data_IF_635866647048
#
_entry.id   IF_635866647048
#
_cell.length_a   1.000
_cell.length_b   1.000
_cell.length_c   1.000
_cell.angle_alpha   90.00
_cell.angle_beta   90.00
_cell.angle_gamma   90.00
#
_symmetry.space_group_name_H-M   'P 1'
#
loop_
_entity.id
_entity.type
_entity.pdbx_description
1 polymer ?
#
# COMPACT_ATOMS: atom_id res chain seq x y z
N UNK A 1 -49.10 -0.04 11.72
CA UNK A 1 -48.79 1.14 12.57
C UNK A 1 -47.77 0.15 13.53
N UNK A 2 -46.05 0.65 13.15
CA UNK A 2 -45.14 -0.10 14.24
C UNK A 2 -45.49 0.35 15.89
N UNK A 3 -46.06 -0.42 16.65
CA UNK A 3 -45.91 0.08 18.23
C UNK A 3 -44.24 -0.17 18.45
N UNK A 4 -43.41 1.22 18.95
CA UNK A 4 -42.31 1.13 19.45
C UNK A 4 -42.93 1.47 20.92
N UNK A 5 -42.10 0.33 21.43
CA UNK A 5 -41.72 -0.39 22.70
C UNK A 5 -40.68 0.46 23.25
N UNK A 6 -40.68 1.64 24.24
CA UNK A 6 -39.83 2.09 24.64
C UNK A 6 -38.93 0.91 25.82
N UNK A 7 -37.65 1.24 25.46
CA UNK A 7 -37.09 0.08 26.39
C UNK A 7 -36.84 1.26 27.70
N UNK A 8 -37.37 0.97 28.86
CA UNK A 8 -37.50 1.54 30.22
C UNK A 8 -36.78 1.98 30.66
N UNK A 9 -36.66 3.37 30.62
CA UNK A 9 -35.26 4.43 31.60
C UNK A 9 -36.16 4.15 32.94
N UNK A 10 -34.98 4.04 33.87
CA UNK A 10 -36.08 4.34 35.29
C UNK A 10 -36.38 5.63 35.73
N UNK A 11 -35.88 6.64 34.62
CA UNK A 11 -36.14 7.52 34.97
C UNK A 11 -37.02 8.41 33.94
N UNK A 12 -38.20 8.50 33.79
CA UNK A 12 -38.54 9.41 32.97
C UNK A 12 -37.33 10.54 31.92
N UNK A 13 -37.37 10.10 30.56
CA UNK A 13 -36.33 11.14 29.72
C UNK A 13 -35.18 11.39 30.03
N UNK A 14 -34.38 10.09 30.92
CA UNK A 14 -33.10 10.18 31.63
C UNK A 14 -32.65 11.22 31.95
N UNK A 15 -33.21 12.05 33.14
CA UNK A 15 -33.43 13.19 33.25
C UNK A 15 -32.98 13.30 35.03
N UNK A 16 -33.57 12.17 35.69
CA UNK A 16 -33.33 11.79 37.31
C UNK A 16 -34.81 12.38 37.63
N UNK A 17 -35.45 12.90 37.29
CA UNK A 17 -36.57 14.16 37.74
C UNK A 17 -37.72 13.08 38.40
N UNK A 18 -38.24 12.28 37.31
CA UNK A 18 -39.14 11.62 37.45
C UNK A 18 -38.90 9.73 37.47
N UNK A 19 -39.54 9.06 38.06
CA UNK A 19 -39.55 7.74 37.64
C UNK A 19 -40.04 7.43 36.37
N UNK A 20 -40.10 6.18 36.04
CA UNK A 20 -40.64 5.53 34.89
C UNK A 20 -41.80 4.62 35.81
N UNK A 21 -43.17 5.01 35.11
CA UNK A 21 -44.48 4.02 35.46
C UNK A 21 -43.54 2.42 35.61
N UNK A 22 -43.83 1.82 36.73
CA UNK A 22 -43.34 0.52 36.90
C UNK A 22 -44.28 -0.62 36.19
N UNK A 23 -45.68 -0.23 35.80
CA UNK A 23 -46.71 -0.86 35.25
C UNK A 23 -46.50 -0.81 33.56
N UNK A 24 -45.86 0.19 33.42
CA UNK A 24 -44.83 -0.25 31.47
C UNK A 24 -43.86 -1.07 31.72
N UNK A 25 -43.24 -1.36 32.48
CA UNK A 25 -41.74 -1.88 32.44
C UNK A 25 -41.97 -3.56 32.91
N UNK A 26 -43.14 -3.63 33.51
CA UNK A 26 -43.32 -4.95 33.50
C UNK A 26 -44.20 -5.53 32.62
N UNK A 27 -45.15 -4.41 31.62
CA UNK A 27 -45.61 -5.22 30.87
C UNK A 27 -44.31 -5.51 29.55
N UNK A 28 -43.34 -4.47 29.06
CA UNK A 28 -42.07 -4.94 28.06
C UNK A 28 -41.65 -5.72 28.88
N UNK A 29 -41.44 -6.49 30.06
CA UNK A 29 -40.30 -7.10 30.69
C UNK A 29 -41.38 -8.90 30.21
N UNK A 30 -42.82 -8.70 30.50
CA UNK A 30 -43.89 -9.87 30.53
C UNK A 30 -43.94 -10.10 28.91
N UNK A 31 -44.23 -8.86 27.92
CA UNK A 31 -43.61 -9.30 26.20
C UNK A 31 -42.26 -10.21 26.05
N UNK A 32 -41.29 -9.24 26.62
CA UNK A 32 -40.01 -10.02 26.56
C UNK A 32 -39.98 -11.44 26.40
N UNK A 33 -40.26 -11.72 27.73
CA UNK A 33 -40.44 -13.02 28.43
C UNK A 33 -41.38 -14.53 27.71
N UNK A 34 -42.92 -13.57 27.29
CA UNK A 34 -43.59 -14.32 26.62
C UNK A 34 -42.62 -15.15 25.22
N UNK A 35 -42.22 -13.87 24.21
CA UNK A 35 -41.47 -13.71 23.01
C UNK A 35 -40.10 -15.15 23.15
N UNK A 36 -39.76 -15.05 24.61
CA UNK A 36 -38.28 -15.58 24.97
C UNK A 36 -38.83 -17.28 25.08
N UNK A 37 -40.04 -17.07 25.44
CA UNK A 37 -41.03 -18.36 25.71
C UNK A 37 -41.56 -19.35 24.06
N UNK A 38 -41.67 -18.59 23.56
CA UNK A 38 -41.96 -18.49 22.19
C UNK A 38 -41.13 -19.18 21.18
N UNK A 39 -39.50 -18.82 21.47
CA UNK A 39 -38.46 -18.95 20.58
C UNK A 39 -37.92 -20.32 20.87
N UNK A 40 -37.95 -20.68 22.57
CA UNK A 40 -37.38 -21.63 22.93
C UNK A 40 -39.06 -23.46 22.65
N UNK A 41 -40.12 -22.76 23.15
CA UNK A 41 -41.18 -24.03 22.66
C UNK A 41 -41.36 -24.44 21.21
N UNK A 42 -41.34 -23.19 20.67
CA UNK A 42 -42.23 -22.96 18.70
C UNK A 42 -41.08 -22.96 17.92
N UNK A 43 -40.10 -23.02 18.76
CA UNK A 43 -38.89 -22.75 17.51
C UNK A 43 -39.08 -21.52 17.00
N UNK A 44 -39.85 -20.46 17.02
CA UNK A 44 -40.08 -19.30 16.11
C UNK A 44 -39.25 -17.66 16.75
N UNK A 45 -38.93 -17.03 15.67
CA UNK A 45 -38.13 -15.64 16.41
C UNK A 45 -39.24 -14.69 16.16
N UNK A 46 -39.16 -13.21 16.36
CA UNK A 46 -39.52 -11.83 16.13
C UNK A 46 -40.11 -11.96 14.85
N UNK A 47 -39.04 -12.76 13.56
CA UNK A 47 -39.35 -11.96 12.35
C UNK A 47 -39.98 -13.74 11.74
N UNK A 48 -40.44 -14.21 12.17
CA UNK A 48 -40.66 -15.89 12.06
C UNK A 48 -39.95 -17.01 11.64
N UNK A 49 -39.00 -16.24 11.04
CA UNK A 49 -37.33 -17.19 11.35
C UNK A 49 -37.26 -18.53 12.43
N UNK A 50 -36.59 -19.38 11.68
CA UNK A 50 -35.93 -20.29 13.00
C UNK A 50 -34.82 -20.29 13.42
N UNK A 51 -34.72 -20.89 14.65
CA UNK A 51 -33.58 -20.57 15.59
C UNK A 51 -31.78 -20.59 14.29
N UNK A 52 -31.81 -21.43 13.43
CA UNK A 52 -30.69 -21.35 12.51
C UNK A 52 -30.92 -20.79 11.40
N UNK A 53 -32.06 -20.08 10.72
CA UNK A 53 -32.28 -19.24 9.37
C UNK A 53 -31.64 -18.21 9.62
N UNK A 54 -30.91 -17.36 8.21
CA UNK A 54 -30.31 -16.90 7.95
C UNK A 54 -30.93 -15.30 7.04
N UNK A 55 -31.22 -14.12 7.14
CA UNK A 55 -31.77 -13.18 6.92
C UNK A 55 -31.20 -13.39 5.43
N UNK A 56 -32.17 -13.16 4.04
CA UNK A 56 -31.62 -13.05 2.56
C UNK A 56 -30.04 -12.38 2.53
N UNK A 57 -29.35 -13.08 1.59
CA UNK A 57 -27.93 -12.12 1.96
C UNK A 57 -27.57 -11.72 0.36
N UNK A 58 -27.02 -10.35 0.14
CA UNK A 58 -26.88 -10.15 -1.12
C UNK A 58 -25.27 -9.25 -0.82
N UNK A 59 -24.08 -9.49 -1.97
CA UNK A 59 -22.99 -8.88 -2.29
C UNK A 59 -22.78 -8.39 -3.88
N UNK A 60 -22.01 -7.06 -3.50
CA UNK A 60 -21.77 -6.97 -4.70
C UNK A 60 -20.56 -6.15 -4.58
N UNK A 61 -19.73 -5.69 -5.33
CA UNK A 61 -18.18 -5.21 -5.55
C UNK A 61 -18.09 -4.44 -6.63
N UNK A 62 -17.14 -3.22 -6.67
CA UNK A 62 -17.53 -2.28 -7.97
C UNK A 62 -17.95 -0.98 -7.58
N UNK A 63 -18.33 -1.12 -6.39
CA UNK A 63 -19.73 -0.29 -6.05
C UNK A 63 -19.38 1.71 -6.69
N UNK A 64 -18.17 1.58 -6.56
CA UNK A 64 -17.54 2.91 -6.47
C UNK A 64 -16.67 2.74 -7.51
N UNK A 65 -16.78 3.28 -9.19
CA UNK A 65 -15.60 3.06 -10.24
C UNK A 65 -14.15 3.84 -9.95
N UNK A 66 -14.42 4.74 -9.15
CA UNK A 66 -12.75 5.72 -8.79
C UNK A 66 -12.02 5.11 -7.59
N UNK A 67 -13.12 4.37 -6.32
CA UNK A 67 -12.19 3.52 -5.41
C UNK A 67 -11.16 2.57 -6.15
N UNK A 68 -10.09 2.46 -5.08
CA UNK A 68 -9.38 1.15 -4.92
C UNK A 68 -9.88 -0.19 -5.27
N UNK A 69 -11.15 -0.23 -4.24
CA UNK A 69 -11.67 -1.44 -4.28
C UNK A 69 -12.97 -1.35 -3.19
N UNK A 70 -14.13 -1.79 -3.53
CA UNK A 70 -15.27 -1.47 -2.74
C UNK A 70 -15.94 -3.01 -2.69
N UNK A 71 -16.66 -3.01 -1.48
CA UNK A 71 -17.71 -4.30 -1.01
C UNK A 71 -18.51 -3.81 -0.51
N UNK A 72 -20.20 -4.13 -1.15
CA UNK A 72 -20.73 -4.06 -0.37
C UNK A 72 -21.32 -5.61 0.12
N UNK A 73 -22.37 -5.47 1.20
CA UNK A 73 -22.67 -6.50 2.14
C UNK A 73 -24.05 -6.28 2.47
N UNK A 74 -24.95 -6.90 2.49
CA UNK A 74 -26.32 -7.20 2.75
C UNK A 74 -26.71 -8.33 3.45
N UNK A 75 -27.11 -8.10 4.60
CA UNK A 75 -28.15 -9.25 5.32
C UNK A 75 -29.22 -8.88 6.05
N UNK A 76 -30.46 -9.45 5.31
CA UNK A 76 -32.02 -8.75 5.54
C UNK A 76 -31.56 -6.71 5.42
N UNK A 77 -32.21 -6.41 6.58
CA UNK A 77 -32.29 -4.71 7.26
C UNK A 77 -30.38 -3.82 7.18
N UNK A 78 -29.69 -5.49 7.23
CA UNK A 78 -28.11 -4.74 7.27
C UNK A 78 -27.16 -4.50 6.52
N UNK A 79 -27.20 -3.15 5.82
CA UNK A 79 -25.97 -3.23 4.98
C UNK A 79 -25.04 -2.25 5.08
N UNK A 80 -23.86 -2.70 4.86
CA UNK A 80 -21.96 -1.99 4.83
C UNK A 80 -21.56 -1.90 3.72
N UNK A 81 -20.99 -1.08 3.83
CA UNK A 81 -20.44 -0.58 2.22
C UNK A 81 -18.86 -0.46 2.95
N UNK A 82 -17.98 -1.01 2.26
CA UNK A 82 -16.17 -1.11 2.50
C UNK A 82 -16.06 -0.41 1.19
N UNK A 83 -14.98 0.68 1.63
CA UNK A 83 -13.93 1.30 0.58
C UNK A 83 -12.26 1.03 0.73
N UNK A 84 -11.88 0.20 0.16
CA UNK A 84 -10.58 0.60 0.44
C UNK A 84 -9.41 1.73 -0.58
N UNK A 85 -8.67 2.28 0.12
CA UNK A 85 -7.65 3.16 -0.22
C UNK A 85 -5.74 2.11 -0.20
N UNK A 86 -5.38 2.23 -1.07
CA UNK A 86 -4.02 1.41 -0.81
C UNK A 86 -3.08 3.13 -1.16
N UNK A 87 -2.06 2.73 -0.64
CA UNK A 87 -1.18 3.69 -0.80
C UNK A 87 0.24 3.38 -0.48
N UNK A 88 1.50 4.26 -0.38
CA UNK A 88 2.63 3.80 -0.36
C UNK A 88 2.98 3.79 1.10
N UNK A 89 3.55 2.18 1.63
CA UNK A 89 4.08 1.97 2.87
C UNK A 89 4.60 3.19 3.79
N UNK A 90 5.45 4.11 3.10
CA UNK A 90 5.28 5.06 3.92
C UNK A 90 4.41 6.27 4.64
N UNK A 91 3.26 5.52 3.99
CA UNK A 91 1.75 6.84 4.50
C UNK A 91 0.94 5.72 5.38
N UNK A 92 1.71 4.18 6.64
CA UNK A 92 0.92 3.84 7.39
C UNK A 92 1.08 4.30 8.48
N UNK A 93 0.42 4.09 9.69
CA UNK A 93 0.53 5.05 10.83
C UNK A 93 1.80 4.13 11.92
N UNK A 94 1.91 5.98 12.30
CA UNK A 94 3.35 5.16 13.63
C UNK A 94 2.64 5.33 14.43
N UNK A 95 3.26 4.20 15.52
CA UNK A 95 2.45 3.52 16.43
C UNK A 95 3.34 4.41 17.91
N UNK A 96 3.36 5.24 18.79
CA UNK A 96 4.44 4.64 20.10
C UNK A 96 3.51 4.73 21.29
N UNK A 97 3.95 3.23 21.31
CA UNK A 97 3.38 2.58 22.33
C UNK A 97 4.51 1.54 22.74
N UNK A 98 4.15 0.99 24.22
CA UNK A 98 5.20 0.25 24.76
C UNK A 98 4.94 -0.85 23.88
N UNK A 99 4.37 -1.60 22.89
CA UNK A 99 4.74 -2.58 22.89
C UNK A 99 5.72 -2.15 21.17
N UNK A 100 6.09 -3.89 20.93
CA UNK A 100 7.07 -3.91 20.02
C UNK A 100 6.73 -3.09 18.33
N UNK A 101 5.80 -3.26 18.40
CA UNK A 101 5.18 -2.65 16.60
C UNK A 101 5.28 -1.14 16.61
N UNK A 102 6.12 -1.03 15.58
CA UNK A 102 6.37 0.54 15.44
C UNK A 102 5.37 1.32 14.22
N UNK A 103 4.90 0.46 13.32
CA UNK A 103 4.24 0.92 12.38
C UNK A 103 3.13 0.04 11.97
N UNK A 104 2.03 0.51 11.69
CA UNK A 104 0.50 0.21 11.59
C UNK A 104 0.64 0.15 9.77
N UNK A 105 0.17 -0.61 8.99
CA UNK A 105 0.28 -0.91 7.72
C UNK A 105 -1.54 -1.14 6.96
N UNK A 106 -2.14 -1.86 8.42
CA UNK A 106 -3.32 -1.81 8.36
C UNK A 106 -4.09 -1.22 8.76
N UNK A 107 -5.23 0.04 8.18
CA UNK A 107 -5.99 0.76 8.79
C UNK A 107 -7.23 0.14 8.82
N UNK A 108 -8.44 0.23 9.47
CA UNK A 108 -9.65 0.28 9.56
C UNK A 108 -10.46 0.95 10.19
N UNK A 109 -11.31 1.69 9.68
CA UNK A 109 -12.19 2.31 10.59
C UNK A 109 -13.82 2.36 9.96
N UNK A 110 -14.22 2.27 11.38
CA UNK A 110 -15.48 1.70 10.79
C UNK A 110 -16.72 3.00 11.46
N UNK A 111 -17.31 3.56 10.63
CA UNK A 111 -18.55 4.85 10.42
C UNK A 111 -19.69 4.23 10.68
N UNK A 112 -20.58 4.62 11.84
CA UNK A 112 -22.02 4.26 11.97
C UNK A 112 -22.70 5.93 12.46
N UNK A 113 -23.24 6.34 11.55
CA UNK A 113 -24.25 7.18 11.53
C UNK A 113 -25.34 7.20 12.07
N UNK A 114 -26.02 8.17 12.79
CA UNK A 114 -27.24 7.57 13.74
C UNK A 114 -28.48 7.68 12.36
N UNK A 115 -28.40 8.01 11.09
CA UNK A 115 -29.23 7.67 10.51
C UNK A 115 -29.31 5.92 10.28
N UNK A 116 -28.37 5.64 10.18
CA UNK A 116 -28.14 3.83 10.15
C UNK A 116 -29.06 3.01 11.21
N UNK A 117 -29.25 3.52 12.12
CA UNK A 117 -30.50 3.12 12.93
C UNK A 117 -32.00 3.82 12.78
N UNK A 118 -32.01 4.67 11.87
CA UNK A 118 -33.14 5.25 11.79
C UNK A 118 -33.18 6.50 12.80
N UNK A 119 -32.38 6.64 13.48
CA UNK A 119 -31.94 7.44 15.38
C UNK A 119 -31.28 9.17 13.84
N UNK A 120 -32.03 10.28 15.07
CA UNK A 120 -31.29 11.31 14.90
C UNK A 120 -30.27 11.97 15.83
N UNK A 121 -28.84 12.30 15.38
CA UNK A 121 -28.16 12.77 16.30
C UNK A 121 -27.07 13.33 15.39
N UNK A 122 -25.89 13.85 16.13
CA UNK A 122 -25.17 14.24 15.85
C UNK A 122 -23.51 13.54 15.63
N UNK A 123 -23.36 13.51 13.90
CA UNK A 123 -22.25 13.38 13.26
C UNK A 123 -20.78 13.86 13.70
N UNK A 124 -20.12 13.03 14.47
CA UNK A 124 -18.37 13.78 14.94
C UNK A 124 -17.57 12.40 14.96
N UNK A 125 -16.70 12.65 15.52
CA UNK A 125 -15.44 11.77 15.96
C UNK A 125 -16.16 10.35 16.17
N UNK A 126 -15.70 9.50 16.04
CA UNK A 126 -16.33 7.95 16.53
C UNK A 126 -16.09 8.00 17.65
N UNK A 127 -17.19 7.42 18.65
CA UNK A 127 -17.60 6.71 19.61
C UNK A 127 -16.79 5.11 20.13
N UNK A 128 -16.80 5.27 21.59
CA UNK A 128 -16.13 3.75 21.90
C UNK A 128 -16.41 2.86 20.68
N UNK A 129 -18.05 2.35 20.88
CA UNK A 129 -18.80 1.45 20.19
C UNK A 129 -18.24 1.42 18.35
N UNK A 130 -17.88 2.26 18.24
CA UNK A 130 -17.54 2.70 16.45
C UNK A 130 -15.68 1.98 16.75
N UNK A 131 -15.04 2.31 17.40
CA UNK A 131 -13.86 2.23 17.87
C UNK A 131 -13.19 0.08 18.34
N UNK A 132 -14.32 -0.07 18.90
CA UNK A 132 -14.89 -1.62 19.73
C UNK A 132 -14.73 -1.76 18.16
N UNK A 133 -15.90 -1.52 17.45
CA UNK A 133 -16.28 -2.65 16.35
C UNK A 133 -15.13 -2.81 15.35
N UNK A 134 -14.87 -1.51 15.10
CA UNK A 134 -13.82 -1.32 13.87
C UNK A 134 -12.70 -2.46 13.98
N UNK A 135 -12.03 -2.23 15.41
CA UNK A 135 -11.07 -3.12 15.82
C UNK A 135 -11.18 -4.72 15.83
N UNK A 136 -12.67 -5.02 16.14
CA UNK A 136 -13.16 -6.47 16.12
C UNK A 136 -12.71 -6.99 14.07
N UNK A 137 -13.05 -5.63 13.73
CA UNK A 137 -13.31 -6.46 11.86
C UNK A 137 -11.88 -6.41 11.54
N UNK A 138 -11.21 -5.05 12.24
CA UNK A 138 -9.63 -5.43 11.92
C UNK A 138 -8.58 -6.74 12.07
N UNK A 139 -9.13 -7.23 13.33
CA UNK A 139 -8.57 -7.91 14.02
C UNK A 139 -8.98 -9.39 12.62
N UNK A 140 -10.26 -9.81 12.91
CA UNK A 140 -10.70 -10.37 11.65
C UNK A 140 -10.09 -10.65 10.61
N UNK A 141 -9.70 -9.77 9.60
CA UNK A 141 -9.25 -9.53 8.64
C UNK A 141 -7.71 -9.56 8.59
N UNK A 142 -6.91 -9.23 9.65
CA UNK A 142 -5.78 -9.45 9.66
C UNK A 142 -4.84 -10.61 9.35
N UNK A 143 -5.34 -11.98 9.78
CA UNK A 143 -4.66 -13.05 9.57
C UNK A 143 -4.69 -13.39 8.09
N UNK A 144 -5.53 -13.28 7.64
CA UNK A 144 -6.00 -13.19 5.84
C UNK A 144 -4.99 -12.72 4.96
N UNK A 145 -4.54 -11.20 5.59
CA UNK A 145 -3.70 -10.09 4.48
C UNK A 145 -2.48 -10.73 4.13
N UNK A 146 -1.73 -9.91 2.91
CA UNK A 146 -0.25 -10.45 2.64
C UNK A 146 0.43 -10.07 3.94
N UNK A 147 1.59 -10.33 4.20
CA UNK A 147 2.99 -10.11 4.63
C UNK A 147 3.70 -8.46 3.49
N UNK A 148 3.87 -7.54 4.17
CA UNK A 148 5.20 -6.25 3.63
C UNK A 148 5.62 -6.43 2.43
N UNK A 149 6.39 -7.89 2.69
CA UNK A 149 7.40 -8.70 1.49
C UNK A 149 6.86 -9.34 0.48
N UNK A 150 5.56 -9.56 0.33
CA UNK A 150 4.96 -9.72 -0.70
C UNK A 150 3.76 -8.71 -1.17
N UNK A 151 3.13 -8.28 -0.54
CA UNK A 151 1.98 -6.77 -1.04
C UNK A 151 2.85 -5.70 -0.34
N UNK A 152 3.56 -4.70 -0.84
CA UNK A 152 4.17 -3.44 -0.50
C UNK A 152 3.41 -2.13 -0.38
N UNK A 153 2.60 -2.28 0.90
CA UNK A 153 1.11 -1.61 0.85
C UNK A 153 0.66 -0.92 1.86
N UNK A 154 0.36 0.40 2.29
CA UNK A 154 -0.14 0.59 3.54
C UNK A 154 -2.14 0.18 2.63
N UNK A 155 -2.48 -0.33 3.52
CA UNK A 155 -4.41 -0.93 3.32
C UNK A 155 -4.86 -0.28 4.63
N UNK A 156 -6.14 1.18 3.61
CA UNK A 156 -6.93 1.90 4.57
C UNK A 156 -8.30 1.40 4.04
N UNK A 157 -8.92 0.22 5.31
CA UNK A 157 -10.27 0.02 5.16
C UNK A 157 -11.67 1.53 5.81
N UNK A 158 -12.41 1.62 5.07
CA UNK A 158 -13.84 2.59 5.56
C UNK A 158 -14.51 1.46 5.40
N UNK A 159 -15.73 1.53 6.38
CA UNK A 159 -16.67 0.72 6.46
C UNK A 159 -18.05 1.65 6.63
N UNK A 160 -18.67 1.74 6.23
CA UNK A 160 -20.00 3.09 6.44
C UNK A 160 -21.24 2.14 6.13
N UNK A 161 -21.42 2.09 7.87
CA UNK A 161 -22.96 1.45 7.92
C UNK A 161 -23.88 2.19 7.15
N UNK A 162 -24.72 1.86 6.50
CA UNK A 162 -25.68 2.23 5.45
C UNK A 162 -26.77 1.85 6.14
N UNK A 163 -27.27 0.70 6.21
CA UNK A 163 -28.78 0.75 7.58
C UNK A 163 -28.39 -0.85 8.29
N UNK A 164 -28.75 -0.67 9.79
CA UNK A 164 -28.68 -1.52 10.85
C UNK A 164 -29.44 -2.18 11.44
N UNK A 165 -29.86 -3.14 11.66
CA UNK A 165 -30.71 -4.25 12.14
C UNK A 165 -30.33 -5.30 12.73
N UNK A 166 -29.04 -5.56 13.71
CA UNK A 166 -28.16 -6.75 14.10
C UNK A 166 -26.91 -6.26 13.53
N UNK A 167 -26.16 -6.84 14.52
CA UNK A 167 -24.72 -7.27 13.88
C UNK A 167 -23.88 -6.39 12.56
N UNK A 168 -23.62 -5.34 12.48
CA UNK A 168 -22.73 -4.33 11.58
C UNK A 168 -21.69 -4.66 11.48
N UNK A 169 -20.88 -4.86 12.86
CA UNK A 169 -19.88 -5.48 13.31
C UNK A 169 -19.39 -6.60 11.53
N UNK A 170 -20.05 -7.56 11.91
CA UNK A 170 -19.84 -8.82 11.29
C UNK A 170 -20.19 -8.47 9.78
N UNK A 171 -20.96 -7.84 9.76
CA UNK A 171 -21.24 -7.42 8.14
C UNK A 171 -20.31 -6.76 7.47
N UNK A 172 -19.58 -5.49 8.10
CA UNK A 172 -18.66 -4.87 7.65
C UNK A 172 -17.23 -6.11 7.32
N UNK A 173 -16.65 -7.33 8.33
CA UNK A 173 -16.23 -8.44 8.11
C UNK A 173 -16.31 -8.57 6.73
N UNK A 174 -17.26 -9.47 6.79
CA UNK A 174 -17.93 -9.88 4.77
C UNK A 174 -17.72 -8.39 3.94
N UNK A 175 -18.29 -7.36 3.99
CA UNK A 175 -17.83 -6.36 3.15
C UNK A 175 -16.57 -5.66 2.84
N UNK A 176 -15.56 -5.76 3.98
CA UNK A 176 -14.31 -5.63 4.16
C UNK A 176 -13.43 -6.77 3.11
N UNK A 177 -13.95 -8.12 3.48
CA UNK A 177 -13.13 -9.18 2.38
C UNK A 177 -13.46 -8.74 1.29
N UNK A 178 -14.22 -8.88 0.76
CA UNK A 178 -14.70 -8.55 -0.23
C UNK A 178 -14.24 -7.22 -1.27
N UNK A 179 -14.28 -6.06 -0.57
CA UNK A 179 -13.70 -4.61 -0.57
C UNK A 179 -12.18 -4.96 -1.33
N UNK A 180 -11.47 -5.94 -0.03
CA UNK A 180 -9.87 -6.30 -0.28
C UNK A 180 -9.52 -7.32 -1.70
N UNK A 181 -10.76 -8.33 -2.08
CA UNK A 181 -10.38 -8.94 -2.76
C UNK A 181 -10.50 -8.61 -4.07
N UNK A 182 -11.75 -7.32 -4.29
CA UNK A 182 -12.52 -6.20 -5.46
C UNK A 182 -11.01 -5.49 -5.57
N UNK A 183 -9.95 -5.20 -4.57
CA UNK A 183 -9.19 -4.24 -4.84
C UNK A 183 -7.68 -4.74 -5.62
N UNK A 184 -7.62 -6.08 -5.53
CA UNK A 184 -6.53 -6.95 -5.90
C UNK A 184 -5.85 -7.33 -4.88
N UNK A 185 -6.03 -7.15 -3.40
CA UNK A 185 -5.35 -7.50 -2.25
C UNK A 185 -5.03 -9.02 -2.23
N UNK A 186 -3.62 -9.82 -2.66
CA UNK A 186 -3.86 -10.95 -2.29
C UNK A 186 -4.29 -11.71 -1.19
N UNK A 187 -5.26 -11.63 -0.41
CA UNK A 187 -5.55 -12.21 0.86
C UNK A 187 -5.43 -13.87 0.59
N UNK A 188 -5.40 -14.56 1.59
CA UNK A 188 -4.89 -16.20 1.68
C UNK A 188 -6.58 -16.57 1.39
N UNK A 189 -7.48 -16.22 1.91
CA UNK A 189 -8.92 -16.67 1.38
C UNK A 189 -9.84 -15.80 2.10
N UNK A 190 -11.20 -15.52 1.88
CA UNK A 190 -12.35 -14.80 2.37
C UNK A 190 -12.86 -15.12 3.58
N UNK A 191 -13.17 -13.96 4.62
CA UNK A 191 -13.34 -14.12 5.91
C UNK A 191 -14.94 -13.52 5.78
N UNK A 192 -15.96 -14.03 6.29
CA UNK A 192 -17.33 -14.23 6.74
C UNK A 192 -17.51 -14.06 8.29
N UNK A 193 -18.19 -13.13 8.40
CA UNK A 193 -18.27 -13.20 10.24
C UNK A 193 -20.47 -12.93 10.33
N UNK A 194 -20.59 -13.44 11.48
CA UNK A 194 -22.03 -14.23 12.13
C UNK A 194 -21.61 -13.38 13.15
N UNK A 195 -23.29 -13.12 13.71
CA UNK A 195 -23.19 -12.89 15.33
C UNK A 195 -24.74 -14.05 15.77
N UNK A 196 -24.07 -14.60 16.97
CA UNK A 196 -24.83 -16.29 17.47
C UNK A 196 -25.67 -15.22 18.54
N UNK A 197 -26.50 -15.44 18.92
CA UNK A 197 -27.63 -15.25 20.08
C UNK A 197 -27.43 -16.15 21.12
N UNK A 198 -28.48 -16.37 22.08
CA UNK A 198 -28.46 -17.19 23.02
C UNK A 198 -29.81 -16.84 23.82
N UNK A 199 -30.73 -17.45 24.03
CA UNK A 199 -32.11 -17.29 24.84
C UNK A 199 -32.06 -18.49 25.82
N UNK A 200 -32.20 -18.01 27.33
CA UNK A 200 -32.80 -19.36 28.29
C UNK A 200 -34.05 -18.67 28.76
N UNK A 201 -34.49 -20.14 28.45
CA UNK A 201 -35.73 -20.34 29.38
C UNK A 201 -35.92 -21.46 29.86
N UNK A 202 -36.83 -21.55 31.28
CA UNK A 202 -37.20 -22.58 31.54
C UNK A 202 -36.64 -23.67 31.59
N UNK A 203 -35.07 -23.41 32.06
CA UNK A 203 -33.84 -24.73 32.24
C UNK A 203 -33.27 -25.03 30.65
N UNK A 204 -33.95 -24.27 29.99
CA UNK A 204 -33.38 -25.01 28.06
C UNK A 204 -32.68 -23.50 27.65
N UNK A 205 -31.69 -24.04 26.56
CA UNK A 205 -31.00 -22.98 25.89
C UNK A 205 -31.28 -23.38 24.26
N UNK A 206 -31.75 -21.98 23.86
CA UNK A 206 -31.76 -21.88 22.76
C UNK A 206 -30.95 -21.18 21.79
N UNK A 207 -29.67 -21.65 21.06
CA UNK A 207 -29.22 -21.02 19.93
C UNK A 207 -29.34 -20.18 18.96
N UNK A 208 -29.26 -19.14 18.43
CA UNK A 208 -29.60 -17.92 17.29
C UNK A 208 -28.39 -17.98 16.53
N UNK A 209 -29.17 -17.89 14.93
CA UNK A 209 -28.55 -17.68 13.87
C UNK A 209 -28.82 -16.19 13.50
N UNK A 210 -27.49 -15.31 13.35
CA UNK A 210 -28.14 -13.78 12.50
C UNK A 210 -29.75 -13.17 13.58
N UNK A 211 -28.69 -12.39 14.60
CA UNK A 211 -29.71 -12.13 15.81
C UNK A 211 -29.80 -10.35 15.05
N UNK A 212 -31.16 -10.26 15.44
CA UNK A 212 -31.94 -8.85 15.47
C UNK A 212 -31.10 -8.26 16.03
N UNK A 213 -31.40 -6.66 15.90
CA UNK A 213 -30.98 -5.48 17.24
C UNK A 213 -31.53 -5.84 18.51
N UNK A 214 -32.69 -6.37 18.28
CA UNK A 214 -33.86 -6.39 19.62
C UNK A 214 -33.15 -8.13 20.05
N UNK A 215 -32.99 -9.01 19.41
CA UNK A 215 -32.51 -10.10 20.41
C UNK A 215 -30.74 -10.05 20.84
N UNK A 216 -30.10 -9.02 20.04
CA UNK A 216 -29.34 -8.22 20.56
C UNK A 216 -29.11 -7.81 22.51
N UNK A 217 -30.39 -6.87 22.26
CA UNK A 217 -30.54 -5.89 23.51
C UNK A 217 -31.16 -7.24 24.23
N UNK A 218 -31.78 -7.82 23.72
CA UNK A 218 -32.96 -8.62 25.01
C UNK A 218 -32.22 -10.48 25.11
N UNK A 219 -31.72 -10.37 24.28
CA UNK A 219 -30.76 -12.09 24.65
C UNK A 219 -29.68 -12.24 25.56
N UNK A 220 -29.81 -13.36 26.09
CA UNK A 220 -28.98 -13.87 26.91
C UNK A 220 -27.43 -13.72 26.77
N UNK A 221 -27.01 -13.86 25.64
CA UNK A 221 -25.24 -14.02 24.55
C UNK A 221 -25.41 -13.37 23.11
N UNK A 222 -24.35 -12.49 23.06
CA UNK A 222 -24.05 -11.66 21.64
C UNK A 222 -22.55 -12.37 21.40
N UNK A 223 -22.72 -13.13 20.26
CA UNK A 223 -21.39 -14.34 20.43
C UNK A 223 -21.13 -14.39 19.10
N UNK A 224 -20.09 -13.07 18.61
CA UNK A 224 -20.00 -13.03 17.46
C UNK A 224 -18.24 -13.80 16.67
N UNK A 225 -18.53 -14.65 16.02
CA UNK A 225 -17.74 -15.40 15.29
C UNK A 225 -17.47 -14.62 13.72
N UNK A 226 -15.96 -14.19 13.43
CA UNK A 226 -15.58 -14.75 12.14
C UNK A 226 -14.31 -15.60 11.68
N UNK A 227 -14.29 -15.75 10.59
CA UNK A 227 -13.70 -16.67 10.11
C UNK A 227 -13.53 -17.01 8.48
N UNK A 228 -12.50 -17.59 8.02
CA UNK A 228 -12.38 -18.60 6.75
C UNK A 228 -13.10 -19.67 6.67
N UNK A 229 -13.05 -20.44 5.72
CA UNK A 229 -13.90 -21.78 5.56
C UNK A 229 -13.48 -22.75 7.10
N UNK A 230 -12.31 -22.63 6.93
CA UNK A 230 -10.79 -23.60 7.57
C UNK A 230 -10.89 -22.99 9.32
N UNK A 231 -10.67 -21.97 9.34
CA UNK A 231 -10.41 -21.49 11.14
C UNK A 231 -11.14 -19.92 11.26
N UNK A 232 -11.37 -19.94 12.42
CA UNK A 232 -11.92 -18.55 12.72
C UNK A 232 -10.78 -17.54 13.29
N UNK A 233 -10.63 -16.52 12.83
CA UNK A 233 -9.80 -15.22 12.92
C UNK A 233 -10.20 -14.53 13.80
N UNK A 234 -11.54 -14.45 14.24
CA UNK A 234 -11.54 -13.66 15.79
C UNK A 234 -13.29 -14.13 16.05
N UNK A 235 -13.58 -13.39 17.32
CA UNK A 235 -14.49 -13.80 18.13
C UNK A 235 -14.82 -13.15 19.58
N UNK A 236 -16.03 -12.03 19.48
CA UNK A 236 -16.25 -11.70 20.70
C UNK A 236 -17.37 -12.51 21.60
N UNK A 237 -17.64 -12.85 22.83
CA UNK A 237 -18.06 -13.06 23.26
C UNK A 237 -19.40 -11.89 24.78
N UNK A 238 -20.19 -11.70 24.36
CA UNK A 238 -20.81 -11.22 25.93
C UNK A 238 -22.07 -11.62 26.54
N UNK A 239 -21.88 -12.39 27.45
CA UNK A 239 -22.85 -12.99 28.49
C UNK A 239 -23.86 -12.03 29.18
N UNK A 240 -24.85 -12.19 29.44
CA UNK A 240 -26.03 -11.38 30.46
C UNK A 240 -26.43 -12.49 31.31
N UNK A 241 -25.71 -13.42 31.04
CA UNK A 241 -25.89 -14.52 32.39
C UNK A 241 -24.94 -15.38 33.07
N UNK A 242 -24.92 -15.06 34.48
CA UNK A 242 -23.69 -16.38 35.39
C UNK A 242 -23.17 -17.36 34.57
N UNK A 243 -22.57 -17.62 33.59
CA UNK A 243 -22.01 -18.50 32.58
C UNK A 243 -22.80 -19.42 31.74
N UNK A 244 -22.12 -19.84 30.75
CA UNK A 244 -22.78 -20.60 29.81
C UNK A 244 -21.92 -21.92 29.85
N UNK A 245 -23.07 -22.84 29.42
CA UNK A 245 -22.11 -24.36 29.65
C UNK A 245 -21.49 -24.55 28.12
N UNK A 246 -20.34 -25.53 28.19
CA UNK A 246 -19.75 -25.46 27.34
C UNK A 246 -20.47 -26.43 26.35
N UNK A 247 -21.11 -26.95 26.22
CA UNK A 247 -22.09 -27.75 25.11
C UNK A 247 -22.83 -26.62 24.16
N UNK A 248 -23.34 -26.02 25.14
CA UNK A 248 -24.20 -24.80 24.35
C UNK A 248 -23.43 -23.59 23.67
N UNK A 249 -21.81 -23.48 23.72
CA UNK A 249 -21.21 -22.50 23.50
C UNK A 249 -20.55 -23.44 22.34
N UNK A 250 -20.52 -25.09 22.60
CA UNK A 250 -19.85 -25.67 21.20
C UNK A 250 -20.92 -25.57 20.41
N UNK A 251 -21.94 -26.16 20.89
CA UNK A 251 -23.36 -25.92 19.58
C UNK A 251 -23.34 -24.69 18.61
N UNK A 252 -23.00 -23.30 19.46
CA UNK A 252 -23.01 -21.69 19.05
C UNK A 252 -22.27 -21.74 17.77
N UNK A 253 -20.52 -22.21 18.36
CA UNK A 253 -19.68 -22.19 17.31
C UNK A 253 -20.22 -23.29 16.23
N UNK A 254 -20.53 -24.39 16.24
CA UNK A 254 -21.03 -25.59 15.46
C UNK A 254 -21.85 -24.64 14.41
N UNK A 255 -22.99 -23.98 15.00
CA UNK A 255 -24.24 -23.20 14.16
C UNK A 255 -23.66 -22.02 13.72
N UNK A 256 -22.60 -21.54 14.13
CA UNK A 256 -22.04 -20.51 13.45
C UNK A 256 -21.17 -20.51 12.32
N UNK A 257 -20.51 -21.94 12.26
CA UNK A 257 -19.50 -22.40 11.58
C UNK A 257 -21.05 -22.73 9.91
N UNK A 258 -21.90 -23.42 10.07
CA UNK A 258 -22.76 -23.58 9.16
C UNK A 258 -23.14 -22.14 8.45
N UNK A 259 -23.37 -21.08 9.40
CA UNK A 259 -24.05 -19.71 8.76
C UNK A 259 -22.74 -19.02 7.94
N UNK A 260 -21.38 -19.16 8.65
CA UNK A 260 -20.25 -18.54 7.87
C UNK A 260 -20.02 -19.14 6.75
N UNK A 261 -20.93 -20.69 6.43
CA UNK A 261 -20.07 -21.30 5.08
C UNK A 261 -21.36 -20.64 4.21
N UNK A 262 -22.40 -20.70 4.28
CA UNK A 262 -23.87 -19.64 3.38
C UNK A 262 -23.30 -18.45 3.47
N UNK A 263 -22.73 -17.86 4.39
CA UNK A 263 -22.51 -16.74 4.15
C UNK A 263 -21.09 -16.55 2.87
N UNK A 264 -20.06 -17.33 3.26
CA UNK A 264 -18.99 -17.20 1.98
C UNK A 264 -19.42 -17.89 1.10
N UNK A 265 -20.48 -18.59 1.06
CA UNK A 265 -21.07 -19.16 -0.50
C UNK A 265 -21.80 -17.95 -1.08
N UNK A 266 -22.35 -17.25 -0.85
CA UNK A 266 -22.76 -16.12 -1.46
C UNK A 266 -22.14 -14.59 -1.94
N UNK A 267 -20.85 -14.52 -0.90
CA UNK A 267 -19.63 -14.15 -1.31
C UNK A 267 -18.64 -14.65 -2.09
N UNK A 268 -18.50 -15.55 -2.21
CA UNK A 268 -18.04 -16.37 -3.21
C UNK A 268 -18.42 -16.46 -5.11
N UNK A 269 -20.07 -16.35 -4.83
CA UNK A 269 -20.65 -16.20 -6.13
C UNK A 269 -20.68 -14.65 -6.81
N UNK A 270 -20.23 -14.18 -5.90
CA UNK A 270 -19.98 -12.38 -6.03
C UNK A 270 -18.76 -12.22 -6.66
N UNK A 271 -17.63 -13.03 -5.91
CA UNK A 271 -16.11 -13.01 -6.28
C UNK A 271 -15.66 -13.88 -5.32
N UNK A 272 -15.56 -14.89 -6.38
CA UNK A 272 -14.24 -16.38 -5.93
C UNK A 272 -13.40 -16.06 -5.34
N UNK A 273 -12.39 -15.55 -5.69
CA UNK A 273 -11.14 -15.09 -5.46
C UNK A 273 -10.91 -13.46 -5.61
N UNK A 274 -9.46 -13.25 -5.41
CA UNK A 274 -9.29 -11.77 -5.32
C UNK A 274 -8.86 -11.47 -6.74
N UNK A 275 -8.55 -10.31 -7.38
CA UNK A 275 -8.70 -9.76 -8.38
C UNK A 275 -7.33 -9.87 -8.60
N UNK A 276 -6.63 -10.30 -9.99
CA UNK A 276 -5.51 -11.06 -10.47
C UNK A 276 -3.80 -9.27 -10.51
N UNK A 277 -4.75 -8.39 -10.82
CA UNK A 277 -4.48 -7.10 -10.68
C UNK A 277 -5.16 -6.14 -9.78
N UNK A 278 -4.21 -5.19 -8.88
CA UNK A 278 -4.44 -4.31 -8.31
C UNK A 278 -5.16 -3.50 -9.16
N UNK A 279 -6.19 -2.72 -8.60
CA UNK A 279 -7.33 -1.59 -9.18
C UNK A 279 -6.70 -0.75 -10.66
N UNK A 280 -7.00 -0.61 -11.54
CA UNK A 280 -6.19 0.77 -12.30
C UNK A 280 -6.36 2.23 -11.77
N UNK A 281 -7.00 2.54 -10.58
CA UNK A 281 -6.66 3.91 -10.15
C UNK A 281 -5.97 3.92 -8.61
N UNK A 282 -5.46 2.31 -8.43
CA UNK A 282 -4.72 2.69 -7.29
C UNK A 282 -2.99 2.41 -8.05
N UNK A 283 -2.23 3.19 -6.93
CA UNK A 283 -0.69 3.38 -7.20
C UNK A 283 0.20 2.12 -7.52
N UNK A 284 0.79 2.05 -8.41
CA UNK A 284 1.72 0.81 -8.91
C UNK A 284 3.10 0.75 -8.24
N UNK A 285 3.32 -0.31 -7.40
CA UNK A 285 4.39 0.36 -6.55
C UNK A 285 5.50 -0.97 -6.77
N UNK A 286 6.56 0.02 -7.40
CA UNK A 286 7.86 -1.30 -7.67
C UNK A 286 9.41 -0.92 -6.40
N UNK A 287 9.92 -1.17 -6.04
CA UNK A 287 10.97 -1.46 -5.47
C UNK A 287 12.23 -2.21 -5.91
N UNK A 288 13.06 -1.38 -5.92
CA UNK A 288 14.48 -1.37 -6.02
C UNK A 288 15.45 -1.24 -4.87
N UNK A 289 16.60 -2.92 -5.28
CA UNK A 289 17.54 -2.02 -4.31
C UNK A 289 18.58 -0.95 -4.81
N UNK A 290 19.31 -0.70 -4.29
CA UNK A 290 20.93 -0.31 -4.39
C UNK A 290 22.10 0.05 -2.91
N UNK A 291 23.13 -0.07 -3.70
CA UNK A 291 24.24 -0.04 -2.72
C UNK A 291 24.16 1.28 -1.55
N UNK A 292 24.27 0.82 -0.34
CA UNK A 292 24.19 1.77 0.62
C UNK A 292 25.18 2.89 0.86
N UNK A 293 26.07 3.20 -0.36
CA UNK A 293 27.29 4.39 -0.33
C UNK A 293 25.70 5.37 -1.35
N UNK A 294 25.05 4.81 -2.23
CA UNK A 294 24.39 5.57 -3.38
C UNK A 294 23.18 6.49 -2.71
N UNK A 295 22.78 5.80 -1.43
CA UNK A 295 21.75 6.28 -0.75
C UNK A 295 21.80 7.84 -0.90
N UNK A 296 22.69 8.63 -0.14
CA UNK A 296 22.91 9.86 -0.06
C UNK A 296 23.24 10.68 -1.79
N UNK A 297 23.72 9.70 -2.76
CA UNK A 297 23.71 10.74 -4.00
C UNK A 297 22.35 10.48 -4.43
N UNK A 298 21.02 9.60 -4.40
CA UNK A 298 19.87 9.67 -5.06
C UNK A 298 18.85 10.69 -3.96
N UNK A 299 19.12 10.48 -2.67
CA UNK A 299 18.58 11.82 -1.86
C UNK A 299 19.07 13.13 -2.50
N UNK A 300 20.17 12.95 -2.24
CA UNK A 300 21.36 14.74 -2.60
C UNK A 300 21.28 15.38 -1.68
N UNK A 301 21.70 16.62 -1.72
CA UNK A 301 21.91 17.17 -0.61
C UNK A 301 20.54 18.10 -0.31
N UNK A 302 19.86 17.97 0.97
CA UNK A 302 18.80 18.27 1.65
C UNK A 302 17.66 17.93 0.87
N UNK A 303 17.85 16.41 0.41
CA UNK A 303 16.44 15.91 -0.77
C UNK A 303 16.52 16.30 -1.79
N UNK A 304 17.17 17.21 -2.59
CA UNK A 304 17.13 18.37 -3.55
C UNK A 304 16.77 17.21 -4.59
N UNK A 305 17.71 16.22 -5.26
CA UNK A 305 17.80 14.94 -6.22
C UNK A 305 16.28 14.63 -6.22
N UNK A 306 15.94 13.88 -5.09
CA UNK A 306 15.33 13.20 -4.65
C UNK A 306 13.66 13.76 -5.33
N UNK A 307 13.62 14.96 -4.41
CA UNK A 307 12.38 16.27 -4.63
C UNK A 307 12.54 16.50 -6.28
N UNK A 308 13.59 16.73 -6.70
CA UNK A 308 13.34 17.00 -8.45
C UNK A 308 13.20 15.76 -9.04
N UNK A 309 13.34 15.07 -8.90
CA UNK A 309 12.58 13.58 -9.41
C UNK A 309 11.22 13.27 -9.54
N UNK A 310 11.01 13.42 -7.77
CA UNK A 310 9.29 13.76 -7.79
C UNK A 310 8.45 14.33 -8.31
N UNK A 311 9.19 16.00 -8.64
CA UNK A 311 8.29 16.74 -8.99
C UNK A 311 8.16 16.78 -10.57
N UNK A 312 9.42 16.42 -11.24
CA UNK A 312 9.40 16.14 -12.97
C UNK A 312 9.02 14.91 -13.51
N UNK A 313 9.14 13.65 -12.75
CA UNK A 313 8.26 12.57 -12.82
C UNK A 313 6.38 12.19 -12.36
N UNK A 314 6.07 13.31 -11.46
CA UNK A 314 5.21 13.04 -10.42
C UNK A 314 4.98 12.08 -9.75
N UNK A 315 5.99 10.54 -9.60
CA UNK A 315 5.95 9.35 -8.95
C UNK A 315 6.47 10.10 -7.71
N UNK A 316 5.74 9.33 -6.91
CA UNK A 316 6.04 9.48 -5.23
C UNK A 316 7.53 8.07 -4.93
N UNK A 317 8.16 8.45 -4.29
CA UNK A 317 9.91 8.26 -4.11
C UNK A 317 10.01 8.48 -2.90
N UNK A 318 10.54 6.84 -1.99
CA UNK A 318 10.68 6.73 -0.66
C UNK A 318 11.91 6.12 -0.71
N UNK A 319 12.42 6.35 -0.04
CA UNK A 319 14.17 5.58 0.52
C UNK A 319 14.41 5.16 1.89
N UNK A 320 14.43 4.35 2.25
CA UNK A 320 14.79 3.53 3.66
C UNK A 320 16.14 2.79 3.04
N UNK A 321 16.57 1.76 4.22
CA UNK A 321 17.88 0.85 4.13
C UNK A 321 17.12 0.13 5.36
N UNK A 322 17.70 -1.71 4.92
CA UNK A 322 17.54 -2.87 5.98
C UNK A 322 19.20 -2.56 6.50
N UNK A 323 19.87 -1.94 6.57
CA UNK A 323 21.47 -1.86 7.22
C UNK A 323 22.10 -2.78 6.17
N UNK A 324 21.94 -3.44 5.34
CA UNK A 324 22.68 -3.30 4.23
C UNK A 324 23.00 -3.22 2.70
N UNK A 325 21.39 -2.68 2.53
CA UNK A 325 21.55 -1.75 1.29
C UNK A 325 20.42 -1.01 1.21
N UNK A 326 20.17 -0.60 0.54
CA UNK A 326 18.85 1.15 0.38
C UNK A 326 18.06 0.05 -0.35
N UNK A 327 16.76 0.90 0.13
CA UNK A 327 15.25 0.38 -0.48
C UNK A 327 15.07 1.86 -0.72
N UNK A 328 14.86 1.62 -2.31
CA UNK A 328 13.88 2.93 -2.90
C UNK A 328 12.55 2.02 -3.32
N UNK A 329 11.51 3.03 -3.17
CA UNK A 329 10.04 2.41 -3.66
C UNK A 329 9.69 3.63 -4.07
N UNK A 330 9.25 3.47 -5.59
CA UNK A 330 8.95 4.44 -6.67
C UNK A 330 6.98 3.81 -6.62
N UNK A 331 6.27 4.79 -6.43
CA UNK A 331 4.77 4.42 -6.30
C UNK A 331 4.34 5.02 -7.59
N UNK A 332 3.37 5.28 -8.29
CA UNK A 332 2.91 5.94 -9.09
C UNK A 332 1.12 5.40 -9.77
N UNK A 333 0.44 6.04 -10.40
CA UNK A 333 -0.84 5.23 -10.42
C UNK A 333 -0.19 5.06 -12.43
N UNK A 334 0.16 6.28 -12.84
CA UNK A 334 0.74 5.69 -14.50
C UNK A 334 2.25 5.35 -14.66
N UNK A 335 1.58 4.17 -14.98
CA UNK A 335 3.18 3.13 -15.10
C UNK A 335 4.50 3.69 -16.25
N UNK A 336 4.18 4.48 -16.83
CA UNK A 336 5.59 5.62 -17.09
C UNK A 336 5.94 6.09 -16.24
N UNK A 337 5.21 7.08 -15.62
CA UNK A 337 6.11 8.00 -14.35
C UNK A 337 6.70 7.50 -13.48
N UNK A 338 6.66 5.75 -13.20
CA UNK A 338 7.32 5.34 -12.31
C UNK A 338 8.58 4.32 -12.88
N UNK A 339 8.04 4.25 -14.32
CA UNK A 339 9.53 3.66 -15.21
C UNK A 339 10.66 4.70 -15.29
N UNK A 340 10.20 6.11 -15.63
CA UNK A 340 11.21 7.17 -15.93
C UNK A 340 11.87 7.16 -14.40
N UNK A 341 11.20 7.55 -13.22
CA UNK A 341 11.58 7.90 -12.03
C UNK A 341 12.98 6.49 -11.85
N UNK A 342 12.52 5.41 -12.26
CA UNK A 342 12.82 4.55 -12.01
C UNK A 342 14.48 4.29 -12.70
N UNK A 343 13.82 4.75 -13.99
CA UNK A 343 15.46 5.30 -15.13
C UNK A 343 16.61 6.27 -14.31
N UNK A 344 16.12 7.49 -13.75
CA UNK A 344 16.42 8.39 -13.42
C UNK A 344 17.56 7.96 -12.26
N UNK A 345 16.88 7.54 -11.94
CA UNK A 345 17.31 6.82 -9.76
C UNK A 345 18.54 5.39 -10.54
N UNK A 346 18.36 4.94 -11.38
CA UNK A 346 19.16 3.80 -11.38
C UNK A 346 20.44 4.71 -12.19
N UNK A 347 20.43 5.25 -13.29
CA UNK A 347 20.63 6.65 -13.97
C UNK A 347 22.42 7.05 -12.85
N UNK A 348 21.85 7.22 -11.97
CA UNK A 348 22.63 7.81 -10.49
C UNK A 348 23.34 6.64 -9.86
N UNK A 349 22.61 5.82 -9.56
CA UNK A 349 23.48 4.17 -9.06
C UNK A 349 23.93 4.04 -10.15
N UNK A 350 23.84 3.42 -10.90
CA UNK A 350 24.99 3.00 -11.95
C UNK A 350 24.53 3.90 -13.62
N UNK A 351 25.70 4.33 -13.26
CA UNK A 351 25.91 5.57 -14.71
C UNK A 351 26.11 4.44 -15.71
N UNK A 352 25.45 4.90 -17.16
CA UNK A 352 26.44 3.82 -17.81
C UNK A 352 27.38 4.48 -18.27
N UNK A 353 27.99 2.89 -18.38
CA UNK A 353 29.66 3.14 -18.44
C UNK A 353 29.89 3.11 -20.40
N UNK A 354 30.69 4.06 -20.57
CA UNK A 354 31.16 4.15 -21.75
C UNK A 354 32.19 2.96 -22.47
N UNK A 355 31.72 2.00 -23.56
CA UNK A 355 32.08 0.60 -23.92
C UNK A 355 33.09 1.13 -24.86
N UNK A 356 34.42 0.54 -24.77
CA UNK A 356 35.51 0.24 -25.74
C UNK A 356 35.20 0.45 -27.30
N UNK A 357 35.76 0.80 -28.00
CA UNK A 357 34.91 1.15 -29.22
C UNK A 357 34.34 1.40 -30.10
N UNK A 358 33.14 1.92 -29.34
CA UNK A 358 31.75 2.23 -29.71
C UNK A 358 31.71 3.62 -29.72
N UNK A 359 30.99 3.97 -30.55
CA UNK A 359 30.87 5.48 -31.43
C UNK A 359 29.34 5.94 -30.65
N UNK A 360 30.09 7.91 -30.00
CA UNK A 360 29.22 8.16 -29.03
C UNK A 360 28.60 9.64 -29.76
N UNK A 361 27.16 10.11 -29.51
CA UNK A 361 26.78 11.38 -30.00
C UNK A 361 27.67 12.00 -29.04
N UNK A 362 28.67 13.19 -28.83
CA UNK A 362 29.20 13.98 -27.75
C UNK A 362 29.20 15.21 -27.54
N UNK A 363 29.25 16.12 -26.57
CA UNK A 363 28.75 17.46 -26.80
C UNK A 363 30.10 18.35 -25.95
N UNK A 364 30.89 19.03 -26.76
CA UNK A 364 32.17 20.14 -26.11
C UNK A 364 31.65 20.54 -24.90
N UNK A 365 32.24 20.27 -23.32
CA UNK A 365 31.80 21.01 -22.14
C UNK A 365 33.14 21.85 -22.09
N UNK A 366 34.00 21.56 -22.64
CA UNK A 366 35.45 22.42 -21.84
C UNK A 366 36.69 22.30 -22.93
N UNK A 367 37.45 22.90 -22.86
CA UNK A 367 38.43 22.98 -23.77
C UNK A 367 39.25 23.53 -23.35
N UNK A 368 40.70 23.06 -23.23
CA UNK A 368 41.57 23.30 -22.76
C UNK A 368 43.05 23.30 -23.69
N UNK A 369 44.69 23.75 -23.67
CA UNK A 369 45.49 23.49 -23.84
C UNK A 369 45.89 22.40 -24.96
N UNK A 370 45.53 21.18 -24.05
CA UNK A 370 45.76 19.74 -24.43
C UNK A 370 44.63 18.77 -24.76
N UNK A 371 43.62 19.54 -25.38
CA UNK A 371 42.19 18.47 -25.85
C UNK A 371 41.08 19.54 -25.39
N UNK A 372 39.88 18.83 -26.12
CA UNK A 372 38.74 19.07 -25.56
C UNK A 372 38.34 17.80 -24.99
N UNK A 373 36.79 18.26 -23.53
CA UNK A 373 36.31 17.47 -22.68
C UNK A 373 35.01 17.49 -24.01
N UNK A 374 34.49 16.42 -23.79
CA UNK A 374 33.52 15.53 -24.48
C UNK A 374 32.24 15.24 -23.56
N UNK A 375 31.12 15.43 -23.15
CA UNK A 375 30.36 14.77 -22.62
C UNK A 375 29.20 13.47 -23.43
N UNK A 376 29.95 12.43 -23.11
CA UNK A 376 29.06 11.17 -24.04
C UNK A 376 27.92 10.05 -23.94
N UNK A 377 28.24 10.54 -22.62
CA UNK A 377 26.88 9.93 -21.49
C UNK A 377 26.15 10.97 -20.49
N UNK A 378 25.58 11.02 -19.60
CA UNK A 378 25.03 11.73 -18.82
C UNK A 378 26.05 11.59 -17.69
N UNK A 379 26.41 12.46 -17.01
CA UNK A 379 27.73 12.39 -15.93
C UNK A 379 29.22 11.92 -16.40
N UNK A 380 29.00 11.89 -17.73
CA UNK A 380 30.52 11.17 -17.96
C UNK A 380 31.38 12.07 -19.40
N UNK A 381 32.32 12.14 -19.20
CA UNK A 381 33.00 13.35 -19.81
C UNK A 381 34.22 12.46 -20.06
N UNK A 382 34.84 12.45 -21.94
CA UNK A 382 35.67 11.78 -22.43
C UNK A 382 36.47 12.97 -23.17
N UNK A 383 38.45 12.69 -22.59
CA UNK A 383 39.02 13.56 -23.68
C UNK A 383 39.43 13.13 -25.03
N UNK A 384 38.86 14.15 -25.81
CA UNK A 384 39.72 14.27 -27.35
C UNK A 384 40.96 15.01 -27.18
N UNK A 385 41.80 14.14 -26.94
CA UNK A 385 43.29 14.86 -27.19
C UNK A 385 43.60 15.60 -28.40
N UNK A 386 44.71 16.79 -28.10
CA UNK A 386 44.55 17.97 -29.24
C UNK A 386 45.67 17.00 -30.54
N UNK A 387 46.32 16.53 -30.19
CA UNK A 387 47.01 15.29 -31.56
C UNK A 387 45.90 14.81 -32.55
N UNK A 388 44.73 14.52 -31.61
CA UNK A 388 43.32 13.58 -32.77
C UNK A 388 42.43 14.71 -33.51
N UNK A 389 42.47 15.81 -33.08
CA UNK A 389 41.66 16.39 -33.82
C UNK A 389 42.16 17.16 -35.21
N UNK A 390 43.19 17.11 -35.28
CA UNK A 390 43.83 18.09 -37.16
C UNK A 390 43.70 17.02 -37.89
N UNK A 391 43.25 15.42 -37.56
CA UNK A 391 42.94 14.28 -39.11
C UNK A 391 45.29 14.57 -39.52
N UNK A 392 45.89 14.51 -38.70
CA UNK A 392 47.27 14.13 -39.23
C UNK A 392 47.67 15.40 -39.69
N UNK A 393 47.06 16.91 -39.40
CA UNK A 393 47.90 18.48 -39.34
C UNK A 393 47.63 18.00 -37.80
N UNK A 394 49.17 18.93 -37.73
CA UNK A 394 48.88 19.88 -36.46
C UNK A 394 48.55 20.86 -36.22
N UNK A 395 47.87 21.22 -35.42
CA UNK A 395 46.98 22.43 -34.62
C UNK A 395 47.73 22.91 -33.79
N UNK A 396 47.74 24.34 -33.55
CA UNK A 396 48.21 24.82 -32.26
C UNK A 396 47.51 25.36 -31.04
N UNK A 397 46.40 25.38 -31.15
CA UNK A 397 44.89 25.59 -30.29
C UNK A 397 43.69 24.67 -30.76
N UNK A 398 43.14 23.85 -29.55
CA UNK A 398 41.79 23.36 -29.51
C UNK A 398 40.61 24.56 -30.28
N UNK A 399 40.77 25.41 -29.41
CA UNK A 399 39.41 26.31 -30.15
C UNK A 399 39.77 26.77 -31.73
N UNK A 400 40.67 26.86 -32.41
CA UNK A 400 40.85 26.64 -33.67
C UNK A 400 39.68 26.06 -34.33
N UNK A 401 39.60 24.80 -33.65
CA UNK A 401 38.63 23.54 -34.57
C UNK A 401 37.43 22.92 -33.67
N UNK A 402 37.63 23.23 -32.53
CA UNK A 402 36.35 23.30 -32.10
C UNK A 402 35.26 24.19 -31.34
N UNK A 403 34.32 24.28 -31.21
CA UNK A 403 34.01 25.78 -30.22
C UNK A 403 33.18 24.96 -28.61
N UNK A 404 32.95 25.17 -27.42
CA UNK A 404 32.30 24.97 -26.16
C UNK A 404 31.02 25.28 -26.85
N UNK A 405 30.16 23.59 -26.46
CA UNK A 405 28.83 23.17 -26.99
C UNK A 405 28.52 22.79 -28.21
N UNK A 406 29.41 22.97 -29.12
CA UNK A 406 29.69 22.03 -30.52
C UNK A 406 29.47 20.57 -30.15
N UNK A 407 28.28 20.14 -31.33
CA UNK A 407 27.89 18.54 -31.05
C UNK A 407 29.15 17.24 -32.24
N UNK A 408 29.92 16.81 -31.92
CA UNK A 408 30.99 15.85 -32.35
C UNK A 408 30.96 14.45 -31.88
N UNK A 409 30.42 13.74 -33.11
CA UNK A 409 30.87 12.52 -33.05
C UNK A 409 32.26 11.61 -32.18
N UNK A 410 32.26 11.28 -31.57
CA UNK A 410 33.32 10.66 -31.00
C UNK A 410 33.15 8.60 -30.32
N UNK A 411 34.68 8.21 -30.81
CA UNK A 411 35.05 6.50 -30.39
C UNK A 411 35.79 6.13 -29.29
N UNK A 412 35.61 5.71 -28.39
CA UNK A 412 36.12 5.60 -27.21
C UNK A 412 36.80 4.76 -27.64
N UNK A 413 37.82 5.49 -27.35
CA UNK A 413 39.34 4.95 -27.58
C UNK A 413 40.26 3.91 -27.07
N UNK A 414 39.99 4.25 -24.98
CA UNK A 414 40.61 3.64 -24.01
C UNK A 414 39.77 4.14 -22.67
N UNK A 415 39.88 3.16 -21.98
CA UNK A 415 39.08 3.59 -20.30
C UNK A 415 40.38 3.52 -19.28
N UNK A 416 41.05 4.46 -19.12
CA UNK A 416 42.09 3.57 -17.75
C UNK A 416 41.34 2.90 -16.46
N UNK A 417 42.29 2.39 -15.95
CA UNK A 417 42.08 2.07 -14.08
C UNK A 417 41.14 3.25 -13.34
N UNK A 418 41.19 3.92 -13.43
CA UNK A 418 40.42 5.38 -12.76
C UNK A 418 38.92 5.54 -13.77
N UNK A 419 38.86 4.65 -14.51
CA UNK A 419 37.34 5.37 -15.25
C UNK A 419 37.42 6.87 -16.26
N UNK A 420 39.11 7.46 -16.35
CA UNK A 420 39.02 8.03 -17.34
C UNK A 420 38.86 7.64 -19.21
N UNK A 421 38.03 8.48 -19.41
CA UNK A 421 37.25 8.18 -21.10
C UNK A 421 38.56 8.67 -21.89
N UNK A 422 39.26 8.26 -22.76
CA UNK A 422 40.23 8.95 -23.79
C UNK A 422 39.76 8.73 -25.46
N UNK A 423 38.95 10.05 -25.90
CA UNK A 423 38.11 9.54 -27.09
C UNK A 423 39.12 9.99 -28.32
N UNK A 424 38.61 9.86 -29.82
CA UNK A 424 38.93 9.83 -30.80
C UNK A 424 37.78 10.33 -31.71
N UNK A 425 37.75 11.22 -32.66
CA UNK A 425 36.92 11.94 -33.31
C UNK A 425 36.33 10.80 -34.61
N UNK A 426 35.10 10.42 -34.26
CA UNK A 426 34.34 10.01 -35.31
C UNK A 426 34.93 9.96 -36.86
N UNK A 427 34.51 9.28 -37.77
CA UNK A 427 34.94 9.43 -39.04
C UNK A 427 34.34 10.13 -39.48
N UNK A 428 33.32 10.82 -39.45
CA UNK A 428 32.79 11.88 -39.67
C UNK A 428 33.48 13.55 -39.59
N UNK A 429 34.16 13.30 -38.93
CA UNK A 429 35.20 14.19 -38.16
C UNK A 429 36.06 14.70 -39.10
N UNK A 430 35.50 16.25 -39.79
CA UNK A 430 36.43 16.86 -41.11
C UNK A 430 36.33 18.55 -40.11
N UNK A 431 37.93 18.43 -39.65
CA UNK A 431 38.47 20.11 -39.44
C UNK A 431 38.12 21.00 -40.02
N UNK A 432 37.68 22.17 -40.16
CA UNK A 432 38.19 23.56 -40.72
C UNK A 432 39.30 23.81 -39.80
N UNK A 433 40.41 24.15 -40.58
CA UNK A 433 41.76 24.20 -40.00
C UNK A 433 41.87 25.58 -40.82
N UNK A 434 41.84 27.10 -40.09
CA UNK A 434 42.20 27.96 -40.52
C UNK A 434 43.14 28.55 -41.32
N UNK A 435 43.72 29.05 -42.40
CA UNK A 435 44.61 29.07 -42.93
C UNK A 435 45.69 30.32 -41.88
N UNK A 436 46.86 29.55 -41.26
CA UNK A 436 47.88 30.22 -39.74
C UNK A 436 48.02 29.74 -38.74
N UNK A 437 46.68 28.63 -38.73
CA UNK A 437 46.62 27.80 -37.33
C UNK A 437 47.40 26.39 -37.47
N UNK A 438 47.77 25.73 -39.19
CA UNK A 438 49.10 24.98 -39.12
C UNK A 438 50.67 24.98 -39.20
N UNK A 439 50.81 24.28 -38.08
CA UNK A 439 52.67 24.63 -37.96
C UNK A 439 53.42 23.50 -39.26
N UNK A 440 53.97 24.35 -39.69
CA UNK A 440 55.03 24.04 -41.06
C UNK A 440 56.35 24.04 -40.08
N UNK A 441 56.84 23.17 -39.70
CA UNK A 441 57.57 22.68 -39.17
C UNK A 441 58.72 21.15 -40.12
N UNK A 442 59.62 21.49 -40.50
CA UNK A 442 60.33 20.64 -41.83
C UNK A 442 61.17 19.70 -40.27
N UNK A 443 60.66 17.92 -40.71
CA UNK A 443 61.87 16.77 -40.09
C UNK A 443 63.31 17.64 -40.98
N UNK A 444 64.42 17.60 -39.78
CA UNK A 444 65.25 17.70 -39.36
C UNK A 444 65.82 16.16 -39.66
N UNK A 445 66.42 15.49 -40.48
CA UNK A 445 67.02 14.02 -40.20
C UNK A 445 68.47 14.63 -40.25
N UNK A 446 69.54 14.21 -39.38
CA UNK A 446 71.23 14.10 -39.08
C UNK A 446 71.22 13.18 -38.30
N UNK A 447 72.21 12.45 -37.75
CA UNK A 447 72.96 11.79 -37.89
C UNK A 447 74.25 11.41 -37.19
N UNK A 448 74.24 10.46 -37.11
CA UNK A 448 75.21 9.73 -35.91
C UNK A 448 76.44 10.52 -35.74
N UNK A 449 76.85 10.53 -35.13
CA UNK A 449 78.86 10.47 -34.73
C UNK A 449 79.09 10.32 -33.53
N UNK A 450 79.65 8.78 -33.27
CA UNK A 450 80.25 8.49 -32.30
C UNK A 450 81.44 9.50 -31.54
N UNK A 451 81.84 9.57 -30.18
CA UNK A 451 83.29 9.62 -30.05
C UNK A 451 83.25 10.16 -28.57
N UNK A 452 84.16 8.93 -27.57
CA UNK A 452 85.11 8.93 -26.36
C UNK A 452 85.11 10.59 -25.98
N UNK A 453 85.56 10.36 -24.20
CA UNK A 453 86.67 10.40 -23.59
C UNK A 453 85.74 10.93 -22.44
N UNK A 454 86.02 9.88 -21.30
CA UNK A 454 86.81 9.29 -19.88
C UNK A 454 86.87 10.59 -19.21
N UNK A 455 87.14 10.08 -18.13
CA UNK A 455 87.93 10.85 -16.70
C UNK A 455 87.26 11.91 -16.11
N UNK A 456 86.57 11.13 -14.42
CA UNK A 456 86.90 11.93 -13.51
C UNK A 456 86.50 11.97 -12.66
N UNK A 457 86.04 11.06 -11.51
CA UNK A 457 86.76 10.65 -9.86
C UNK A 457 85.73 12.28 -9.30
N UNK A 458 85.76 11.88 -8.03
CA UNK A 458 85.86 12.60 -6.31
C UNK A 458 84.58 13.86 -6.35
N UNK A 459 83.87 13.58 -5.06
CA UNK A 459 84.10 13.26 -4.19
C UNK A 459 83.79 14.17 -3.46
N UNK A 460 82.89 14.22 -2.63
CA UNK A 460 81.99 14.76 -1.61
C UNK A 460 80.82 14.49 -0.66
#
# INVERSE_FOLDING_TARGET
>A
QSRVFPLGALTRQLKGDTLTEMVELTEAGQIYFERCKRIVEEGKRIDGRGPRDLRPLSSEVGVLPTAHGTGLFQRGETQVMNVVTMAMPRMNQLLDTLGPETNKYFLFHYNMAPWANGETGRVGSPKRREIGHGALAARALLPVLPGMDKFNYTLRLVAEVLASNGSTSMASVCSGSLALMDAGVPVRAAVAGIAMGLVYAEGKYTTLTDILGAEDAFGDMDFKVAGTSDAITALQLDTKIDGIPADVLAAALDQAKEARTEILANMNACLAAPRDEVAATAPKIITITIPMDKIGEVIGPKGKVINTITQETGADIAVDDDGAQGIVTIGAVEAWRMEDAKARILAIVSPPMAELGKSYPGRVVNITKFGAFVNILPGRDGLVHISKLGKGKRINNVEDVLTLGQEIEVIVEEIDEKGKVSLTPGESWDPVIPEGAASSAPRSDRGDRSDRGDRGDRGG
#
